data_IF_384553797619
#
_entry.id   IF_384553797619
#
_cell.length_a   1.000
_cell.length_b   1.000
_cell.length_c   1.000
_cell.angle_alpha   90.00
_cell.angle_beta   90.00
_cell.angle_gamma   90.00
#
_symmetry.space_group_name_H-M   'P 1'
#
loop_
_entity.id
_entity.type
_entity.pdbx_description
1 polymer ?
#
# COMPACT_ATOMS: atom_id res chain seq x y z
N UNK A 1 -42.05 25.11 -34.21
CA UNK A 1 -41.98 25.06 -32.64
C UNK A 1 -41.23 24.59 -32.07
N UNK A 2 -40.33 25.25 -31.75
CA UNK A 2 -39.54 24.47 -30.32
C UNK A 2 -40.29 25.14 -29.14
N UNK A 3 -40.40 24.22 -27.94
CA UNK A 3 -40.99 24.42 -27.07
C UNK A 3 -39.68 24.71 -25.74
N UNK A 4 -39.31 26.01 -25.34
CA UNK A 4 -38.88 26.34 -24.60
C UNK A 4 -37.77 25.27 -23.69
N UNK A 5 -36.51 25.32 -24.09
CA UNK A 5 -35.28 24.87 -23.17
C UNK A 5 -35.58 26.36 -22.23
N UNK A 6 -36.21 26.22 -21.04
CA UNK A 6 -36.36 27.11 -20.15
C UNK A 6 -35.09 26.97 -19.04
N UNK A 7 -34.77 28.21 -18.64
CA UNK A 7 -33.76 28.40 -18.02
C UNK A 7 -33.03 27.63 -16.89
N UNK A 8 -34.00 26.55 -16.55
CA UNK A 8 -33.54 25.29 -15.50
C UNK A 8 -32.01 24.50 -15.68
N UNK A 9 -32.45 24.48 -17.44
CA UNK A 9 -31.55 23.21 -17.99
C UNK A 9 -29.95 23.97 -18.40
N UNK A 10 -29.66 25.41 -18.17
CA UNK A 10 -28.55 25.68 -18.30
C UNK A 10 -27.89 25.67 -16.99
N UNK A 11 -28.50 26.16 -15.41
CA UNK A 11 -27.89 26.26 -14.33
C UNK A 11 -27.51 24.84 -13.69
N UNK A 12 -28.99 23.81 -14.09
CA UNK A 12 -28.20 22.10 -13.96
C UNK A 12 -27.15 21.86 -14.20
N UNK A 13 -26.93 22.40 -15.79
CA UNK A 13 -25.34 22.21 -16.42
C UNK A 13 -24.30 23.14 -15.94
N UNK A 14 -24.03 23.82 -15.17
CA UNK A 14 -23.33 24.48 -14.72
C UNK A 14 -23.18 23.56 -13.05
N UNK A 15 -23.76 23.30 -12.55
CA UNK A 15 -23.67 23.03 -11.10
C UNK A 15 -22.87 21.45 -11.03
N UNK A 16 -23.76 20.71 -12.15
CA UNK A 16 -22.99 19.39 -12.11
C UNK A 16 -21.37 19.40 -13.18
N UNK A 17 -21.50 20.74 -13.85
CA UNK A 17 -19.84 20.73 -14.13
C UNK A 17 -18.75 21.27 -13.29
N UNK A 18 -19.47 22.18 -11.69
CA UNK A 18 -18.78 21.80 -10.90
C UNK A 18 -18.07 20.83 -10.45
N UNK A 19 -19.71 20.16 -10.17
CA UNK A 19 -19.01 19.00 -8.93
C UNK A 19 -17.73 17.60 -9.82
N UNK A 20 -18.31 17.75 -10.97
CA UNK A 20 -17.21 16.79 -11.80
C UNK A 20 -16.17 17.70 -11.77
N UNK A 21 -15.89 18.51 -11.97
CA UNK A 21 -14.53 19.27 -11.80
C UNK A 21 -13.45 19.15 -10.75
N UNK A 22 -14.62 19.52 -9.47
CA UNK A 22 -13.86 19.44 -7.85
C UNK A 22 -13.34 17.51 -7.75
N UNK A 23 -14.62 16.72 -8.46
CA UNK A 23 -14.75 15.42 -8.28
C UNK A 23 -13.79 14.63 -9.05
N UNK A 24 -12.47 14.84 -10.07
CA UNK A 24 -11.87 14.32 -11.35
C UNK A 24 -12.56 13.83 -11.87
N UNK A 25 -13.84 14.36 -12.52
CA UNK A 25 -14.46 14.02 -13.91
C UNK A 25 -15.26 12.48 -13.64
N UNK A 26 -15.99 12.54 -11.92
CA UNK A 26 -16.55 11.81 -10.92
C UNK A 26 -17.63 12.25 -10.68
N UNK A 27 -18.98 11.65 -10.23
CA UNK A 27 -19.82 11.77 -9.85
C UNK A 27 -20.69 10.63 -8.74
N UNK A 28 -21.55 10.96 -7.78
CA UNK A 28 -22.12 9.35 -7.74
C UNK A 28 -24.11 10.03 -8.03
N UNK A 29 -24.67 8.92 -8.70
CA UNK A 29 -25.88 9.19 -9.13
C UNK A 29 -27.08 10.56 -8.14
N UNK A 30 -26.87 10.12 -6.98
CA UNK A 30 -27.42 10.81 -5.73
C UNK A 30 -26.98 12.34 -5.59
N UNK A 31 -25.55 12.53 -6.04
CA UNK A 31 -25.30 13.97 -5.93
C UNK A 31 -25.83 14.57 -7.54
N UNK A 32 -25.87 13.80 -8.82
CA UNK A 32 -26.54 14.34 -9.76
C UNK A 32 -28.02 14.34 -9.51
N UNK A 33 -28.51 14.06 -8.92
CA UNK A 33 -29.90 13.93 -8.75
C UNK A 33 -30.28 15.44 -7.38
N UNK A 34 -29.47 15.80 -6.54
CA UNK A 34 -29.52 16.65 -5.77
C UNK A 34 -29.44 18.04 -6.74
N UNK A 35 -28.95 17.95 -7.34
CA UNK A 35 -28.11 19.26 -8.40
C UNK A 35 -29.48 19.12 -9.86
N UNK A 36 -30.14 18.37 -9.52
CA UNK A 36 -31.39 18.95 -10.42
C UNK A 36 -31.59 17.64 -11.60
N UNK A 37 -30.41 17.30 -11.85
CA UNK A 37 -30.29 16.40 -12.93
C UNK A 37 -31.47 15.10 -12.91
N UNK A 38 -32.26 15.34 -13.88
CA UNK A 38 -33.36 13.65 -13.73
C UNK A 38 -32.86 12.37 -14.10
N UNK A 39 -33.45 11.63 -13.89
CA UNK A 39 -32.75 9.98 -13.80
C UNK A 39 -33.30 10.08 -15.64
N UNK A 40 -33.96 10.51 -16.52
CA UNK A 40 -33.46 10.41 -17.82
C UNK A 40 -32.41 10.62 -18.69
N UNK A 41 -32.77 12.40 -17.96
CA UNK A 41 -31.17 12.93 -18.29
C UNK A 41 -29.80 12.14 -18.36
N UNK A 42 -29.65 11.75 -17.04
CA UNK A 42 -28.85 10.70 -16.63
C UNK A 42 -28.73 9.20 -17.70
N UNK A 43 -30.07 8.93 -17.83
CA UNK A 43 -29.68 7.96 -18.53
C UNK A 43 -29.12 7.81 -19.99
N UNK A 44 -30.05 9.26 -20.54
CA UNK A 44 -29.04 9.72 -22.35
C UNK A 44 -27.44 10.10 -22.48
N UNK A 45 -26.98 10.78 -20.92
CA UNK A 45 -25.86 10.70 -20.81
C UNK A 45 -24.65 9.40 -21.06
N UNK A 46 -25.29 8.67 -20.13
CA UNK A 46 -24.41 7.57 -19.95
C UNK A 46 -24.95 6.77 -21.26
N UNK A 47 -25.68 6.54 -22.43
CA UNK A 47 -26.05 6.70 -23.74
C UNK A 47 -24.55 7.00 -24.40
N UNK A 48 -24.25 8.36 -24.62
CA UNK A 48 -23.53 8.89 -25.21
C UNK A 48 -21.72 8.81 -24.87
N UNK A 49 -21.60 9.99 -23.91
CA UNK A 49 -20.36 10.53 -23.20
C UNK A 49 -19.57 10.33 -22.10
N UNK A 50 -20.84 9.69 -21.13
CA UNK A 50 -20.55 9.43 -20.31
C UNK A 50 -20.59 7.75 -19.45
N UNK A 51 -20.50 7.32 -18.70
CA UNK A 51 -19.95 5.90 -18.04
C UNK A 51 -20.31 5.34 -16.94
N UNK A 52 -20.76 4.18 -16.92
CA UNK A 52 -20.78 4.21 -15.21
C UNK A 52 -18.95 3.17 -14.65
N UNK A 53 -19.04 3.41 -13.46
CA UNK A 53 -17.66 3.44 -13.04
C UNK A 53 -17.79 2.29 -11.83
N UNK A 54 -18.58 2.45 -10.96
CA UNK A 54 -18.47 1.46 -9.85
C UNK A 54 -20.03 1.63 -9.10
N UNK A 55 -20.80 0.57 -8.69
CA UNK A 55 -22.42 0.78 -7.98
C UNK A 55 -22.78 2.32 -8.73
N UNK A 56 -23.30 3.21 -7.88
CA UNK A 56 -23.46 4.47 -8.11
C UNK A 56 -22.89 5.73 -8.98
N UNK A 57 -21.34 4.96 -8.80
CA UNK A 57 -20.37 6.05 -9.54
C UNK A 57 -20.72 6.44 -11.03
N UNK A 58 -20.54 7.35 -11.31
CA UNK A 58 -20.74 7.43 -12.78
C UNK A 58 -19.32 8.40 -13.43
N UNK A 59 -19.00 8.91 -14.54
CA UNK A 59 -17.55 9.26 -15.31
C UNK A 59 -18.05 10.10 -16.23
N UNK A 60 -17.86 11.75 -16.13
CA UNK A 60 -18.18 11.98 -17.05
C UNK A 60 -17.75 12.12 -18.74
N UNK A 61 -16.58 11.07 -18.78
CA UNK A 61 -15.77 10.80 -19.50
C UNK A 61 -16.37 8.98 -20.02
N UNK A 62 -16.26 8.61 -21.08
CA UNK A 62 -15.90 7.74 -21.74
C UNK A 62 -14.27 6.57 -21.56
N UNK A 63 -12.77 7.32 -21.22
CA UNK A 63 -11.63 7.51 -21.13
C UNK A 63 -11.16 6.49 -20.25
N UNK A 64 -10.26 5.67 -19.98
CA UNK A 64 -10.22 4.91 -18.91
C UNK A 64 -10.09 5.64 -17.82
N UNK A 65 -9.90 5.12 -16.67
CA UNK A 65 -9.67 5.51 -15.20
C UNK A 65 -8.44 5.76 -14.67
N UNK A 66 -8.03 7.21 -14.36
CA UNK A 66 -6.56 7.22 -14.18
C UNK A 66 -6.57 6.81 -13.04
N UNK A 67 -5.11 6.34 -12.10
CA UNK A 67 -4.83 5.76 -11.13
C UNK A 67 -5.87 6.83 -9.81
N UNK A 68 -5.68 8.42 -9.83
CA UNK A 68 -6.50 8.92 -8.94
C UNK A 68 -7.50 8.77 -8.97
N UNK A 69 -8.47 8.57 -9.97
CA UNK A 69 -10.07 9.05 -10.40
C UNK A 69 -10.33 7.74 -9.72
N UNK A 70 -9.45 6.19 -9.96
CA UNK A 70 -9.71 4.87 -9.30
C UNK A 70 -10.00 5.34 -7.46
N UNK A 71 -9.07 5.83 -7.04
CA UNK A 71 -9.26 6.02 -5.60
C UNK A 71 -10.33 6.83 -4.84
N UNK A 72 -10.99 7.92 -6.47
CA UNK A 72 -11.88 8.90 -6.04
C UNK A 72 -13.18 8.17 -6.20
N UNK A 73 -13.26 7.11 -6.93
CA UNK A 73 -14.41 6.34 -7.45
C UNK A 73 -14.51 5.48 -5.99
N UNK A 74 -13.54 4.50 -5.29
CA UNK A 74 -13.68 4.40 -4.46
C UNK A 74 -14.26 5.15 -3.41
N UNK A 75 -13.41 5.39 -2.86
CA UNK A 75 -14.08 6.90 -1.30
C UNK A 75 -15.52 7.46 -2.25
N UNK A 76 -15.97 7.76 -3.16
CA UNK A 76 -17.41 7.92 -3.31
C UNK A 76 -17.99 6.88 -3.49
N UNK A 77 -17.73 5.53 -3.72
CA UNK A 77 -18.83 4.41 -3.41
C UNK A 77 -18.68 4.26 -2.20
N UNK A 78 -18.33 4.25 -1.45
CA UNK A 78 -18.16 4.04 0.11
C UNK A 78 -18.87 5.37 0.84
N UNK A 79 -19.06 6.43 0.51
CA UNK A 79 -19.18 7.58 1.06
C UNK A 79 -18.45 8.51 1.86
N UNK A 80 -19.23 8.89 2.56
CA UNK A 80 -17.83 10.16 3.80
C UNK A 80 -17.63 9.18 4.42
N UNK A 81 -18.02 8.18 5.16
CA UNK A 81 -17.27 6.92 6.24
C UNK A 81 -16.73 6.27 5.97
N UNK A 82 -16.17 5.94 4.45
CA UNK A 82 -15.55 5.50 4.13
C UNK A 82 -13.41 5.64 4.06
N UNK A 83 -12.53 4.88 4.02
CA UNK A 83 -11.67 5.35 4.57
C UNK A 83 -10.56 4.39 3.72
N UNK A 84 -9.62 4.74 2.80
CA UNK A 84 -9.15 4.28 2.03
C UNK A 84 -7.66 3.30 2.91
N UNK A 85 -7.83 2.39 2.55
CA UNK A 85 -6.69 1.91 3.18
C UNK A 85 -5.69 0.52 1.96
N UNK A 86 -4.94 -0.74 2.99
CA UNK A 86 -4.04 -0.87 1.69
C UNK A 86 -3.30 -0.61 1.06
N UNK A 87 -2.69 -1.64 -0.08
CA UNK A 87 -1.70 -0.56 -1.28
C UNK A 87 -1.88 0.94 -1.92
N UNK A 88 -2.77 1.25 -2.39
CA UNK A 88 -3.34 2.77 -2.52
C UNK A 88 -3.32 3.71 -1.24
N UNK A 89 -3.36 3.01 0.17
CA UNK A 89 -3.04 3.86 0.98
C UNK A 89 -1.82 4.03 1.45
N UNK A 90 -0.94 3.58 1.29
CA UNK A 90 0.86 2.79 1.75
C UNK A 90 0.96 3.86 0.42
N UNK A 91 0.45 3.36 -1.07
CA UNK A 91 0.67 4.70 -2.24
C UNK A 91 0.77 6.34 -1.59
N UNK A 92 -0.51 6.80 -0.91
CA UNK A 92 -0.75 8.01 -0.60
C UNK A 92 0.13 8.45 0.62
N UNK A 93 0.46 7.64 1.08
CA UNK A 93 1.88 8.06 2.13
C UNK A 93 3.30 7.68 1.25
N UNK A 94 3.02 8.02 0.13
CA UNK A 94 4.30 7.77 -0.42
C UNK A 94 5.68 6.49 -0.77
N UNK A 95 4.66 5.57 -0.58
CA UNK A 95 5.83 4.00 -0.34
C UNK A 95 5.11 3.10 -1.66
N UNK A 96 6.06 2.90 -2.12
CA UNK A 96 5.90 2.29 -3.61
C UNK A 96 5.63 1.06 -3.62
N UNK A 97 5.84 0.31 -2.66
CA UNK A 97 5.51 -0.83 -2.56
C UNK A 97 4.24 -1.03 -2.98
N UNK A 98 3.14 -0.54 -2.80
CA UNK A 98 1.66 -0.33 -2.89
C UNK A 98 1.73 -0.33 -5.01
N UNK A 99 2.59 -0.03 -5.28
CA UNK A 99 2.27 -0.14 -6.37
C UNK A 99 1.84 -1.22 -7.88
N UNK A 100 1.32 -1.12 -8.75
CA UNK A 100 0.44 -2.00 -9.44
C UNK A 100 -0.69 -3.23 -8.84
N UNK A 101 -0.51 -3.01 -7.27
CA UNK A 101 -1.54 -3.80 -6.35
C UNK A 101 -3.27 -3.45 -6.96
N UNK A 102 -4.17 -4.54 -6.38
CA UNK A 102 -5.47 -4.34 -6.69
C UNK A 102 -6.10 -5.58 -5.64
N UNK A 103 -7.68 -5.60 -5.23
CA UNK A 103 -7.96 -4.08 -5.14
C UNK A 103 -7.99 -2.91 -4.45
N UNK A 104 -8.49 -1.70 -4.95
CA UNK A 104 -8.62 -0.61 -4.10
C UNK A 104 -9.60 -1.00 -2.46
N UNK A 105 -8.70 -0.97 -1.51
CA UNK A 105 -9.26 -1.15 -0.21
C UNK A 105 -9.91 0.02 0.22
N UNK A 106 -11.00 -0.40 0.68
CA UNK A 106 -11.91 0.55 1.43
C UNK A 106 -12.40 0.12 3.13
N UNK A 107 -12.27 0.78 3.83
CA UNK A 107 -12.80 0.44 5.45
C UNK A 107 -14.13 1.19 5.60
N UNK A 108 -14.75 0.53 6.36
CA UNK A 108 -16.54 1.18 6.13
C UNK A 108 -16.66 0.64 7.78
N UNK A 109 -18.16 1.62 8.54
CA UNK A 109 -18.22 1.05 10.00
C UNK A 109 -19.09 -0.25 9.66
N UNK A 110 -19.56 -1.05 10.94
CA UNK A 110 -19.85 -2.20 10.93
C UNK A 110 -21.66 -1.84 10.86
N UNK A 111 -22.40 -0.92 10.87
CA UNK A 111 -23.62 -0.74 10.09
C UNK A 111 -23.53 -0.38 8.81
N UNK A 112 -22.78 -1.13 7.79
CA UNK A 112 -22.36 -0.88 6.13
C UNK A 112 -22.25 -2.33 6.17
N UNK A 113 -22.46 -2.67 4.71
CA UNK A 113 -21.76 -3.79 4.02
C UNK A 113 -20.67 -4.19 3.66
N UNK A 114 -20.29 -5.25 4.01
CA UNK A 114 -18.72 -5.34 3.03
C UNK A 114 -19.47 -6.07 1.65
N UNK A 115 -18.82 -5.74 0.81
CA UNK A 115 -18.41 -6.46 -0.85
C UNK A 115 -17.75 -6.14 -1.68
N UNK A 116 -17.17 -6.36 -2.71
CA UNK A 116 -16.87 -6.05 -4.13
C UNK A 116 -17.67 -5.54 -4.71
N UNK A 117 -16.78 -4.68 -5.40
CA UNK A 117 -17.55 -3.56 -6.76
C UNK A 117 -16.97 -3.45 -7.53
N UNK A 118 -17.12 -3.68 -8.73
CA UNK A 118 -15.76 -3.29 -10.09
C UNK A 118 -14.10 -3.62 -9.65
N UNK A 119 -13.84 -2.72 -9.31
CA UNK A 119 -12.09 -3.03 -8.87
C UNK A 119 -12.03 -2.16 -7.23
N UNK A 120 -13.29 -2.24 -6.71
CA UNK A 120 -13.00 -1.89 -5.19
C UNK A 120 -13.39 -3.08 -4.24
N UNK A 121 -13.03 -2.76 -3.53
CA UNK A 121 -13.32 -3.89 -2.12
C UNK A 121 -13.71 -2.85 -1.12
N UNK A 122 -14.64 -3.46 -0.49
CA UNK A 122 -15.00 -2.61 0.98
C UNK A 122 -15.37 -3.54 1.53
N UNK A 123 -14.98 -2.89 3.10
CA UNK A 123 -14.96 -4.00 4.18
C UNK A 123 -15.00 -3.93 5.09
N UNK A 124 -16.26 -3.57 5.56
CA UNK A 124 -16.68 -3.54 7.71
C UNK A 124 -15.79 -3.58 8.12
N UNK A 125 -15.08 -2.59 8.93
CA UNK A 125 -14.04 -2.94 10.59
C UNK A 125 -15.18 -3.02 11.68
N UNK A 126 -14.74 -3.51 12.75
CA UNK A 126 -15.22 -3.34 13.90
C UNK A 126 -14.30 -2.31 14.61
N UNK A 127 -13.13 -1.59 14.18
CA UNK A 127 -12.16 -0.90 14.62
C UNK A 127 -12.16 0.61 13.57
N UNK A 128 -13.01 1.43 13.88
CA UNK A 128 -12.87 2.72 13.31
C UNK A 128 -11.82 2.91 12.79
N UNK A 129 -11.52 3.89 12.32
CA UNK A 129 -10.14 4.26 11.52
C UNK A 129 -10.41 5.85 12.33
N UNK A 130 -10.08 6.46 13.51
CA UNK A 130 -10.92 7.33 14.77
C UNK A 130 -9.96 8.64 13.85
N UNK A 131 -8.91 8.62 13.07
CA UNK A 131 -8.32 10.10 12.73
C UNK A 131 -7.35 9.70 11.27
N UNK A 132 -8.40 9.68 10.26
CA UNK A 132 -7.68 9.76 8.87
C UNK A 132 -7.31 10.89 8.43
N UNK A 133 -6.49 10.80 7.91
CA UNK A 133 -5.53 11.92 7.12
C UNK A 133 -6.41 12.49 5.82
N UNK A 134 -6.64 13.68 5.50
CA UNK A 134 -7.09 14.06 4.67
C UNK A 134 -6.45 14.38 3.25
N UNK A 135 -6.83 13.91 2.18
CA UNK A 135 -5.99 14.15 0.72
C UNK A 135 -7.22 14.64 0.19
N UNK A 136 -7.74 16.34 -0.50
CA UNK A 136 -9.14 16.41 -0.89
C UNK A 136 -9.83 15.81 -0.46
N UNK A 137 -10.94 15.07 -1.53
CA UNK A 137 -11.86 14.08 -1.13
C UNK A 137 -11.64 12.71 -0.49
N UNK A 138 -10.39 12.38 -0.30
CA UNK A 138 -9.91 11.18 0.55
C UNK A 138 -9.29 10.91 1.74
N UNK A 139 -10.14 10.07 2.38
CA UNK A 139 -9.98 9.77 3.61
C UNK A 139 -8.57 8.42 3.76
N UNK A 140 -7.64 8.92 4.33
CA UNK A 140 -6.46 7.41 4.14
C UNK A 140 -6.50 7.26 5.61
N UNK A 141 -6.27 5.75 5.94
CA UNK A 141 -5.77 5.63 6.95
C UNK A 141 -4.42 5.68 7.06
N UNK A 142 -3.98 5.99 8.26
CA UNK A 142 -2.96 6.35 8.97
C UNK A 142 -1.70 4.83 8.45
N UNK A 143 -0.59 5.42 8.46
CA UNK A 143 0.29 4.77 7.99
C UNK A 143 0.22 3.24 8.05
N UNK A 144 0.85 3.52 9.51
CA UNK A 144 0.83 1.75 10.49
C UNK A 144 -0.41 1.08 9.70
N UNK A 145 -1.42 1.81 9.96
CA UNK A 145 -2.69 0.85 9.62
C UNK A 145 -3.00 0.17 8.33
N UNK A 146 -2.28 1.55 7.07
CA UNK A 146 -1.89 1.14 6.21
C UNK A 146 -1.43 -0.15 6.00
N UNK A 147 -0.20 -0.08 6.14
CA UNK A 147 1.01 -1.24 6.15
C UNK A 147 0.51 -2.48 6.26
N UNK A 148 -0.36 -2.80 7.61
CA UNK A 148 -0.35 -3.70 8.44
C UNK A 148 -1.91 -4.22 7.84
N UNK A 149 -2.88 -3.54 7.45
CA UNK A 149 -3.75 -4.06 6.16
C UNK A 149 -3.20 -4.13 4.77
N UNK A 150 -2.25 -3.31 4.22
CA UNK A 150 -1.39 -4.42 3.23
C UNK A 150 -0.65 -5.54 3.48
N UNK A 151 -0.37 -5.52 4.42
CA UNK A 151 0.19 -7.31 4.58
C UNK A 151 -0.92 -8.10 4.79
N UNK A 152 -1.83 -7.90 5.67
CA UNK A 152 -2.70 -8.71 5.33
C UNK A 152 -3.57 -9.32 4.36
N UNK A 153 -3.80 -8.14 3.49
CA UNK A 153 -4.66 -8.38 2.15
C UNK A 153 -3.60 -9.05 1.09
N UNK A 154 -1.93 -9.16 1.50
CA UNK A 154 -1.41 -9.48 0.60
C UNK A 154 -1.67 -10.92 0.13
N UNK A 155 -1.42 -11.41 -1.13
CA UNK A 155 -1.12 -12.89 -1.59
C UNK A 155 -0.63 -13.65 -1.21
N UNK A 156 0.89 -12.73 -1.19
CA UNK A 156 2.16 -13.64 -0.91
C UNK A 156 3.07 -12.66 0.31
N UNK A 157 3.60 -13.55 0.77
CA UNK A 157 4.42 -13.21 1.64
C UNK A 157 5.61 -12.29 1.06
N UNK A 158 5.85 -11.99 -0.12
CA UNK A 158 7.02 -11.00 -0.60
C UNK A 158 6.78 -9.65 -0.73
N UNK A 159 4.88 -9.69 -1.30
CA UNK A 159 4.19 -8.36 -0.89
C UNK A 159 4.17 -7.68 0.74
N UNK A 160 4.04 -8.17 1.36
CA UNK A 160 4.07 -8.12 3.01
C UNK A 160 4.86 -7.97 3.23
N UNK A 161 6.53 -8.54 3.11
CA UNK A 161 7.73 -8.44 3.48
C UNK A 161 7.81 -6.71 2.59
N UNK A 162 7.50 -6.92 1.23
CA UNK A 162 8.30 -5.29 0.81
C UNK A 162 7.31 -3.88 1.27
N UNK A 163 6.37 -4.36 1.98
CA UNK A 163 5.49 -3.11 2.06
C UNK A 163 5.96 -2.89 3.73
N UNK A 164 6.45 -3.52 4.71
CA UNK A 164 6.64 -3.41 5.80
C UNK A 164 8.31 -3.26 6.20
N UNK A 165 9.08 -3.65 5.36
CA UNK A 165 10.27 -3.28 5.69
C UNK A 165 10.52 -1.97 4.48
N UNK A 166 9.85 -1.76 3.37
CA UNK A 166 9.95 -0.52 2.68
C UNK A 166 9.25 1.03 4.10
N UNK A 167 8.31 0.57 4.62
CA UNK A 167 7.66 1.62 5.65
C UNK A 167 8.87 1.67 6.98
N UNK A 168 9.38 0.70 7.43
CA UNK A 168 10.83 0.81 8.51
C UNK A 168 12.09 1.25 7.97
N UNK A 169 12.54 1.24 6.71
CA UNK A 169 13.55 1.40 6.11
C UNK A 169 13.91 3.05 5.97
N UNK A 170 12.59 3.39 4.98
CA UNK A 170 12.19 5.06 4.77
C UNK A 170 11.50 5.43 6.23
N UNK A 171 11.77 5.42 7.16
CA UNK A 171 11.73 5.96 8.82
C UNK A 171 10.08 6.27 8.40
N UNK A 172 9.12 5.89 7.49
CA UNK A 172 7.87 6.72 7.92
C UNK A 172 7.02 5.47 8.53
N UNK A 173 7.02 4.34 9.32
CA UNK A 173 6.86 4.26 10.29
C UNK A 173 7.37 3.03 11.21
N UNK A 174 7.43 3.10 13.18
CA UNK A 174 7.94 2.02 13.24
C UNK A 174 7.73 1.02 13.71
N UNK A 175 8.22 -0.06 14.00
CA UNK A 175 7.99 -1.39 13.76
C UNK A 175 7.24 -1.82 15.21
N UNK A 176 7.60 -0.63 16.30
CA UNK A 176 6.55 -0.98 17.66
C UNK A 176 4.85 -0.62 17.39
N UNK A 177 4.75 0.81 16.28
CA UNK A 177 4.12 0.95 15.95
C UNK A 177 2.75 -0.16 14.78
N UNK A 178 3.71 -0.75 13.89
CA UNK A 178 3.01 -1.99 13.56
C UNK A 178 3.21 -2.95 13.77
N UNK A 179 3.46 -3.26 15.49
CA UNK A 179 2.99 -4.06 16.20
C UNK A 179 2.52 -4.03 16.31
N UNK A 180 2.11 -2.84 17.12
CA UNK A 180 0.77 -2.13 17.78
C UNK A 180 -0.65 -2.62 17.30
N UNK A 181 -0.70 -1.72 15.79
CA UNK A 181 -1.79 -2.10 14.81
C UNK A 181 -1.81 -3.73 14.65
N UNK A 182 -1.01 -4.22 14.59
CA UNK A 182 -1.13 -5.84 14.01
C UNK A 182 -2.01 -6.28 15.51
N UNK A 183 -1.88 -6.61 16.69
CA UNK A 183 -2.09 -6.89 17.66
C UNK A 183 -3.24 -5.99 18.10
N UNK A 184 -3.52 -5.06 17.87
CA UNK A 184 -4.75 -4.17 18.18
C UNK A 184 -6.27 -4.95 16.64
N UNK A 185 -5.40 -5.40 15.60
CA UNK A 185 -6.08 -5.77 14.68
C UNK A 185 -6.70 -7.40 14.77
N UNK A 186 -7.68 -7.86 13.51
CA UNK A 186 -8.19 -9.21 13.74
C UNK A 186 -7.13 -10.69 13.35
N UNK A 187 -6.83 -11.34 14.37
CA UNK A 187 -6.01 -12.63 14.26
C UNK A 187 -6.36 -13.51 13.04
N UNK A 188 -7.47 -13.46 12.55
CA UNK A 188 -7.74 -14.30 11.17
C UNK A 188 -7.38 -13.76 10.08
N UNK A 189 -6.52 -14.18 8.90
CA UNK A 189 -5.58 -13.56 7.95
C UNK A 189 -4.53 -12.62 8.31
N UNK A 190 -4.23 -13.30 9.64
CA UNK A 190 -2.46 -11.90 9.73
C UNK A 190 -1.22 -12.87 9.90
N UNK A 191 -1.28 -14.21 9.26
CA UNK A 191 0.04 -14.85 9.50
C UNK A 191 1.06 -14.21 8.18
N UNK A 192 0.53 -13.95 6.99
CA UNK A 192 1.46 -13.11 6.84
C UNK A 192 1.81 -11.61 7.11
N UNK A 193 1.05 -11.00 7.61
CA UNK A 193 1.91 -9.54 8.39
C UNK A 193 2.51 -10.07 9.44
N UNK A 194 2.12 -11.11 10.27
CA UNK A 194 3.11 -11.44 11.33
C UNK A 194 4.13 -11.97 11.17
N UNK A 195 4.72 -12.65 10.31
CA UNK A 195 6.28 -13.04 9.48
C UNK A 195 6.34 -11.91 9.23
N UNK A 196 5.85 -10.93 8.37
CA UNK A 196 6.89 -9.80 7.40
C UNK A 196 7.30 -8.75 8.57
N UNK A 197 6.66 -8.62 9.64
CA UNK A 197 6.58 -7.98 10.84
C UNK A 197 8.06 -8.50 11.47
N UNK A 198 8.03 -9.76 11.70
CA UNK A 198 8.55 -10.72 12.99
C UNK A 198 10.17 -10.62 11.95
N UNK A 199 10.20 -10.78 10.56
CA UNK A 199 11.44 -10.98 9.79
C UNK A 199 12.40 -9.58 10.01
N UNK A 200 11.31 -8.37 9.53
CA UNK A 200 11.68 -7.29 9.54
C UNK A 200 12.52 -6.39 10.85
N UNK A 201 12.05 -7.14 12.34
CA UNK A 201 12.53 -7.32 13.28
C UNK A 201 13.69 -7.85 13.94
N UNK A 202 13.61 -9.25 13.18
CA UNK A 202 14.69 -9.49 12.94
C UNK A 202 16.07 -9.46 12.13
N UNK A 203 15.85 -8.53 11.09
CA UNK A 203 16.64 -7.14 10.66
C UNK A 203 16.80 -8.22 9.22
N UNK A 204 15.87 -8.86 8.32
CA UNK A 204 15.94 -8.89 7.05
C UNK A 204 14.88 -8.04 6.33
N UNK A 205 15.91 -7.45 5.43
CA UNK A 205 15.77 -6.41 4.95
C UNK A 205 15.35 -7.13 3.15
N UNK A 206 15.16 -8.00 2.54
CA UNK A 206 14.91 -8.95 1.62
C UNK A 206 13.88 -9.90 1.53
N UNK A 207 12.98 -10.49 1.35
CA UNK A 207 12.36 -11.87 1.33
C UNK A 207 13.39 -12.88 1.10
N UNK A 208 14.53 -12.94 -0.05
CA UNK A 208 15.52 -13.96 0.20
C UNK A 208 16.52 -13.51 1.21
N UNK A 209 16.65 -12.70 2.08
CA UNK A 209 17.38 -12.71 2.80
C UNK A 209 16.52 -13.28 4.06
N UNK A 210 15.28 -13.11 4.06
CA UNK A 210 14.10 -13.57 5.23
C UNK A 210 14.36 -15.10 5.33
N UNK A 211 14.18 -15.73 3.59
CA UNK A 211 14.52 -17.10 3.70
C UNK A 211 15.63 -18.04 3.64
N UNK A 212 16.63 -16.90 3.36
CA UNK A 212 17.57 -17.83 3.80
C UNK A 212 18.02 -17.62 5.35
N UNK A 213 17.37 -16.18 6.18
CA UNK A 213 17.53 -16.40 7.65
C UNK A 213 16.63 -17.47 7.95
N UNK A 214 15.59 -17.66 7.53
CA UNK A 214 14.52 -18.79 8.37
C UNK A 214 15.43 -20.18 8.12
N UNK A 215 15.62 -20.27 7.02
CA UNK A 215 16.18 -21.75 6.38
C UNK A 215 17.57 -22.15 7.47
N UNK A 216 18.64 -21.07 7.45
CA UNK A 216 19.51 -20.81 8.83
C UNK A 216 19.41 -20.87 9.98
N UNK A 217 18.61 -20.72 10.49
CA UNK A 217 17.74 -20.33 11.76
C UNK A 217 16.95 -22.03 12.11
N UNK A 218 16.92 -22.58 11.33
CA UNK A 218 16.10 -23.94 11.81
C UNK A 218 16.64 -24.65 11.42
N UNK A 219 18.36 -24.45 11.05
CA UNK A 219 19.67 -26.05 11.31
C UNK A 219 20.12 -26.35 12.40
N UNK A 220 20.14 -26.95 13.24
CA UNK A 220 20.65 -27.43 14.55
C UNK A 220 22.39 -27.57 14.04
N UNK A 221 22.59 -27.35 13.06
CA UNK A 221 24.29 -27.78 13.01
C UNK A 221 25.22 -26.20 13.26
N UNK A 222 24.35 -25.15 12.74
CA UNK A 222 24.49 -23.90 12.62
C UNK A 222 24.75 -23.02 13.73
N UNK A 223 25.82 -22.32 13.59
CA UNK A 223 25.32 -21.02 15.15
C UNK A 223 24.49 -20.09 14.78
N UNK A 224 24.57 -19.05 15.87
CA UNK A 224 23.36 -18.32 15.65
C UNK A 224 24.18 -17.10 14.54
N UNK A 225 22.33 -17.02 13.47
CA UNK A 225 22.65 -16.08 12.34
C UNK A 225 22.58 -14.83 12.59
N UNK A 226 23.25 -13.51 12.53
CA UNK A 226 22.63 -12.34 12.61
C UNK A 226 22.63 -11.53 11.37
N UNK A 227 21.51 -11.12 10.82
CA UNK A 227 21.00 -10.75 9.99
C UNK A 227 21.58 -8.98 9.94
N UNK A 228 22.35 -8.58 8.39
CA UNK A 228 22.61 -7.48 8.52
C UNK A 228 23.42 -6.41 9.66
N UNK A 229 23.88 -7.49 9.83
CA UNK A 229 24.80 -6.82 11.14
C UNK A 229 25.66 -5.28 10.59
N UNK A 230 26.05 -4.03 11.66
CA UNK A 230 26.65 -3.23 11.45
C UNK A 230 28.29 -4.10 12.06
N UNK A 231 29.22 -3.59 10.57
CA UNK A 231 30.23 -4.55 10.73
C UNK A 231 31.41 -2.81 10.84
N UNK A 232 32.39 -2.91 12.01
CA UNK A 232 33.31 -1.92 11.98
C UNK A 232 34.58 -2.20 12.94
N UNK A 233 35.44 -1.78 11.83
CA UNK A 233 37.43 -2.03 12.04
C UNK A 233 37.74 -0.58 12.31
N UNK A 234 38.68 -0.72 13.31
CA UNK A 234 39.41 0.32 13.64
C UNK A 234 38.76 1.96 13.85
N UNK A 235 37.28 1.61 14.00
CA UNK A 235 36.26 2.54 14.04
C UNK A 235 35.62 3.50 12.64
N UNK A 236 36.03 2.17 11.64
CA UNK A 236 35.11 2.79 10.21
C UNK A 236 34.18 1.42 10.16
N UNK A 237 32.84 2.02 9.53
CA UNK A 237 32.21 1.12 9.11
C UNK A 237 32.14 0.37 7.96
N UNK A 238 32.09 -0.99 7.82
CA UNK A 238 32.41 -1.91 6.43
C UNK A 238 30.76 -1.83 6.21
N UNK A 239 30.87 -2.54 4.64
CA UNK A 239 29.65 -2.87 3.98
C UNK A 239 28.80 -3.89 4.99
N UNK A 240 27.90 -3.36 5.51
CA UNK A 240 27.24 -4.37 6.26
C UNK A 240 26.51 -5.85 5.32
N UNK A 241 27.10 -7.19 5.70
CA UNK A 241 26.58 -7.93 5.01
C UNK A 241 25.05 -8.57 5.33
N UNK A 242 25.01 -9.25 4.67
CA UNK A 242 23.33 -8.99 4.44
C UNK A 242 22.69 -10.49 5.93
N UNK A 243 23.92 -11.63 6.23
CA UNK A 243 23.94 -12.42 7.14
C UNK A 243 25.05 -12.57 7.47
N UNK A 244 25.22 -12.94 8.80
CA UNK A 244 26.55 -12.93 9.41
C UNK A 244 26.64 -14.29 10.57
N UNK A 245 27.52 -14.70 10.85
CA UNK A 245 27.58 -15.94 11.43
C UNK A 245 29.12 -15.81 12.52
N UNK A 246 28.80 -15.55 13.69
CA UNK A 246 30.14 -14.92 14.50
C UNK A 246 31.26 -15.95 14.81
N UNK A 247 31.07 -16.85 15.06
CA UNK A 247 31.84 -18.18 15.50
C UNK A 247 32.84 -18.69 14.46
N UNK A 248 32.48 -17.98 13.02
CA UNK A 248 33.38 -18.69 11.93
C UNK A 248 33.62 -16.94 11.15
N UNK A 249 33.27 -16.28 12.01
CA UNK A 249 33.96 -14.28 10.72
C UNK A 249 33.00 -15.13 9.40
N UNK A 250 32.15 -15.79 8.74
CA UNK A 250 31.46 -15.56 7.83
C UNK A 250 30.39 -14.82 7.46
N UNK A 251 30.82 -14.08 6.39
CA UNK A 251 29.44 -13.00 6.00
C UNK A 251 29.44 -13.74 4.63
N UNK A 252 27.71 -13.55 4.40
CA UNK A 252 26.56 -14.03 3.50
C UNK A 252 25.89 -12.56 2.93
N UNK A 253 26.14 -12.70 1.48
CA UNK A 253 25.77 -11.80 0.43
C UNK A 253 24.66 -12.39 -0.54
N UNK A 254 23.30 -12.17 -0.35
CA UNK A 254 22.25 -12.55 -1.13
C UNK A 254 21.54 -11.62 -2.21
N UNK A 255 22.30 -11.76 -3.22
CA UNK A 255 22.22 -11.10 -4.69
C UNK A 255 20.68 -10.99 -5.15
N UNK A 256 19.88 -10.07 -5.13
CA UNK A 256 18.56 -10.51 -5.68
C UNK A 256 18.82 -10.02 -7.23
N UNK A 257 18.31 -11.06 -8.19
CA UNK A 257 18.62 -11.12 -9.95
C UNK A 257 18.11 -9.93 -10.78
N UNK A 258 16.95 -8.99 -9.29
CA UNK A 258 16.20 -7.62 -10.09
C UNK A 258 17.22 -6.68 -9.54
N UNK A 259 18.27 -6.41 -9.52
CA UNK A 259 19.64 -5.12 -8.99
C UNK A 259 20.28 -5.49 -10.27
N UNK A 260 20.16 -6.27 -11.49
CA UNK A 260 21.08 -6.13 -12.59
C UNK A 260 20.79 -4.89 -13.36
N UNK A 261 20.29 -4.12 -12.75
CA UNK A 261 20.21 -2.96 -14.05
C UNK A 261 20.54 -1.64 -13.01
N UNK A 262 21.86 -1.65 -12.86
CA UNK A 262 22.57 -0.11 -12.96
C UNK A 262 24.03 -0.33 -11.51
N UNK A 263 24.87 -0.77 -12.06
CA UNK A 263 26.36 0.00 -11.69
C UNK A 263 27.12 -1.21 -12.71
N UNK A 264 28.20 -0.39 -13.17
CA UNK A 264 29.80 -0.92 -13.47
C UNK A 264 30.41 -1.31 -12.52
N UNK A 265 30.17 -2.69 -12.65
CA UNK A 265 31.29 -3.84 -11.97
C UNK A 265 33.15 -2.58 -11.31
N UNK A 266 33.00 -2.30 -10.38
CA UNK A 266 34.13 -1.93 -9.70
C UNK A 266 34.74 -2.80 -9.20
N UNK A 267 35.74 -3.26 -9.51
CA UNK A 267 36.62 -4.28 -8.79
C UNK A 267 36.77 -4.35 -7.52
N UNK A 268 36.74 -6.10 -6.91
CA UNK A 268 36.74 -5.68 -5.83
C UNK A 268 37.85 -5.79 -4.87
N UNK A 269 38.36 -4.71 -4.36
CA UNK A 269 40.11 -4.60 -2.96
C UNK A 269 39.58 -5.99 -1.78
N UNK A 270 39.36 -6.56 -1.94
CA UNK A 270 39.81 -7.63 -0.99
C UNK A 270 40.83 -8.61 -0.99
N UNK A 271 42.29 -7.97 -0.76
CA UNK A 271 43.43 -8.65 -0.28
C UNK A 271 43.94 -7.81 0.59
N UNK A 272 43.52 -8.18 1.88
CA UNK A 272 44.45 -7.81 2.96
C UNK A 272 44.11 -8.99 3.86
N UNK A 273 45.28 -9.97 4.33
CA UNK A 273 45.20 -11.56 5.02
C UNK A 273 45.10 -10.77 6.50
N UNK A 274 44.25 -11.03 7.31
CA UNK A 274 43.89 -11.04 8.57
C UNK A 274 44.32 -12.41 9.32
N UNK A 275 45.61 -12.55 9.56
CA UNK A 275 45.67 -13.78 10.89
C UNK A 275 45.40 -13.37 11.99
N UNK A 276 44.75 -14.58 12.10
CA UNK A 276 44.42 -13.85 13.82
C UNK A 276 45.85 -15.14 14.54
N UNK A 277 46.20 -14.05 15.47
CA UNK A 277 47.20 -14.61 16.18
C UNK A 277 46.44 -15.01 17.26
N UNK A 278 46.36 -16.60 18.03
CA UNK A 278 46.29 -16.75 18.99
C UNK A 278 47.45 -16.50 20.22
N UNK A 279 46.58 -15.64 21.25
CA UNK A 279 47.58 -15.34 22.07
C UNK A 279 46.75 -15.94 23.30
N UNK A 280 47.86 -17.28 24.16
CA UNK A 280 47.44 -18.46 25.12
C UNK A 280 46.59 -17.90 26.28
#
# INVERSE_FOLDING_TARGET
MPASASLVDMDDGAGVAALFARQHGLATRAQLYELGLTRAALRWRLGRGWRAVAGPVVSSSTQRLSPRQRVVAAQLLAGPDGVLSGDHAVLLHGLSAGRGHRPVHVLVPMNRDSRSVAFVQVTRTRRPVERPLRDGLLRVAPLPRAVVDTARWASTLDHARAVVIEAVQTRRADLDDLQHELDAGPRRGSALARQAIADARAGAWSAPEAELLDALGASTLLPPVVANPVLTVAGQQLLSPDLWIDDVALALMVHSRRHMRAAPIGSPRWRTTASSRRTA
#
